data_IF_127278458340
#
_entry.id   IF_127278458340
#
_cell.length_a   1.000
_cell.length_b   1.000
_cell.length_c   1.000
_cell.angle_alpha   90.00
_cell.angle_beta   90.00
_cell.angle_gamma   90.00
#
_symmetry.space_group_name_H-M   'P 1'
#
loop_
_entity.id
_entity.type
_entity.pdbx_description
1 polymer ?
#
# COMPACT_ATOMS: atom_id res chain seq x y z
N UNK A 1 35.57 3.97 17.71
CA UNK A 1 34.10 3.45 17.16
C UNK A 1 33.75 2.98 18.04
N UNK A 2 32.48 3.01 18.94
CA UNK A 2 31.98 1.96 19.56
C UNK A 2 31.29 0.79 19.14
N UNK A 3 31.43 0.22 19.46
CA UNK A 3 30.87 -1.29 18.51
C UNK A 3 29.47 -1.55 18.80
N UNK A 4 29.18 -1.02 19.54
CA UNK A 4 27.29 -0.94 19.99
C UNK A 4 26.85 0.06 19.37
N UNK A 5 27.50 1.48 18.85
CA UNK A 5 26.90 2.28 17.86
C UNK A 5 26.78 1.89 16.14
N UNK A 6 28.06 1.34 15.89
CA UNK A 6 28.21 0.58 14.55
C UNK A 6 26.62 -0.75 14.31
N UNK A 7 26.38 -1.81 15.40
CA UNK A 7 25.97 -2.65 15.22
C UNK A 7 24.15 -2.03 15.07
N UNK A 8 24.03 -0.86 16.04
CA UNK A 8 22.83 -0.83 15.76
C UNK A 8 22.60 0.16 14.64
N UNK A 9 23.52 0.81 13.84
CA UNK A 9 23.51 1.77 12.55
C UNK A 9 23.17 0.15 11.50
N UNK A 10 24.05 -0.75 11.87
CA UNK A 10 23.62 -1.90 10.75
C UNK A 10 22.17 -2.13 11.08
N UNK A 11 21.61 -2.77 12.01
CA UNK A 11 20.14 -3.21 12.21
C UNK A 11 19.35 -2.42 11.92
N UNK A 12 19.73 -1.20 11.88
CA UNK A 12 18.83 0.03 11.52
C UNK A 12 18.24 0.35 9.81
N UNK A 13 19.49 -0.43 9.08
CA UNK A 13 19.79 -1.00 7.77
C UNK A 13 19.34 -1.70 7.29
N UNK A 14 19.56 -2.87 7.76
CA UNK A 14 18.51 -3.84 7.53
C UNK A 14 17.21 -3.84 8.14
N UNK A 15 16.89 -3.25 9.07
CA UNK A 15 15.17 -2.58 9.15
C UNK A 15 14.54 -2.24 7.97
N UNK A 16 15.28 -0.75 7.72
CA UNK A 16 14.69 -0.26 6.70
C UNK A 16 14.88 -0.95 5.45
N UNK A 17 15.81 -1.85 4.87
CA UNK A 17 15.54 -2.94 3.88
C UNK A 17 14.33 -3.53 3.82
N UNK A 18 13.88 -4.07 5.10
CA UNK A 18 13.27 -5.17 4.99
C UNK A 18 11.57 -4.51 4.96
N UNK A 19 11.13 -3.27 5.29
CA UNK A 19 10.27 -2.72 5.51
C UNK A 19 10.34 -1.51 4.00
N UNK A 20 11.26 -1.77 3.32
CA UNK A 20 11.30 -1.24 1.78
C UNK A 20 10.59 -2.48 1.17
N UNK A 21 11.05 -3.57 1.21
CA UNK A 21 10.72 -4.78 0.17
C UNK A 21 9.21 -4.80 0.95
N UNK A 22 8.40 -4.45 2.10
CA UNK A 22 7.13 -4.74 2.22
C UNK A 22 5.82 -3.67 2.01
N UNK A 23 6.97 -2.37 1.83
CA UNK A 23 6.18 -1.36 1.25
C UNK A 23 6.06 -1.56 -0.32
N UNK A 24 7.33 -2.30 -0.95
CA UNK A 24 7.01 -2.44 -2.64
C UNK A 24 5.87 -3.51 -2.93
N UNK A 25 5.83 -4.45 -1.66
CA UNK A 25 4.63 -5.45 -1.96
C UNK A 25 3.23 -4.64 -1.51
N UNK A 26 3.27 -4.03 -1.14
CA UNK A 26 1.62 -3.49 -0.28
C UNK A 26 1.29 -2.09 -1.54
N UNK A 27 2.33 -1.21 -2.32
CA UNK A 27 2.32 -1.25 -3.63
C UNK A 27 1.56 -2.10 -4.76
N UNK A 28 2.32 -2.92 -5.09
CA UNK A 28 1.81 -4.22 -5.88
C UNK A 28 0.42 -4.36 -5.72
N UNK A 29 0.35 -4.89 -4.17
CA UNK A 29 -1.18 -5.31 -4.03
C UNK A 29 -2.37 -3.96 -4.13
N UNK A 30 -1.78 -3.18 -4.11
CA UNK A 30 -2.89 -2.50 -4.29
C UNK A 30 -3.03 -1.47 -5.92
N UNK A 31 -1.96 -1.39 -6.64
CA UNK A 31 -2.05 -1.35 -7.81
C UNK A 31 -3.27 -2.97 -8.54
N UNK A 32 -2.97 -4.01 -7.87
CA UNK A 32 -3.76 -4.70 -8.55
C UNK A 32 -5.42 -4.80 -8.40
N UNK A 33 -5.78 -4.25 -6.77
CA UNK A 33 -6.56 -4.04 -6.69
C UNK A 33 -7.23 -3.22 -7.37
N UNK A 34 -6.68 -1.84 -7.45
CA UNK A 34 -7.14 -0.59 -8.45
C UNK A 34 -7.26 -1.13 -9.33
N UNK A 35 -6.43 -2.17 -10.39
CA UNK A 35 -6.71 -2.56 -11.97
C UNK A 35 -7.95 -3.84 -11.70
N UNK A 36 -8.59 -4.18 -10.70
CA UNK A 36 -9.53 -4.94 -10.76
C UNK A 36 -10.86 -4.56 -10.32
N UNK A 37 -10.75 -3.53 -9.41
CA UNK A 37 -11.92 -2.61 -9.63
C UNK A 37 -12.26 -1.86 -10.83
N UNK A 38 -11.46 -1.13 -11.77
CA UNK A 38 -11.82 -0.72 -13.06
C UNK A 38 -11.97 -1.57 -13.97
N UNK A 39 -11.58 -3.48 -14.08
CA UNK A 39 -12.10 -4.62 -15.14
C UNK A 39 -13.48 -4.58 -14.23
N UNK A 40 -14.08 -4.65 -13.15
CA UNK A 40 -15.50 -4.65 -12.66
C UNK A 40 -16.54 -3.60 -12.92
N UNK A 41 -16.38 -2.19 -12.93
CA UNK A 41 -16.81 -1.11 -13.54
C UNK A 41 -16.73 -1.00 -14.92
N UNK A 42 -15.67 -1.88 -15.25
CA UNK A 42 -15.88 -1.69 -17.43
C UNK A 42 -16.97 -3.19 -17.71
N UNK A 43 -16.90 -3.90 -16.92
CA UNK A 43 -18.08 -5.39 -16.48
C UNK A 43 -19.32 -4.91 -16.44
N UNK A 44 -19.78 -3.62 -15.05
CA UNK A 44 -21.23 -3.54 -15.23
C UNK A 44 -21.23 -2.29 -16.28
N UNK A 45 -20.62 -1.49 -16.91
CA UNK A 45 -20.90 -0.74 -17.68
C UNK A 45 -21.27 -1.28 -18.89
N UNK A 46 -20.67 -2.53 -19.55
CA UNK A 46 -20.84 -3.50 -21.01
C UNK A 46 -22.29 -4.40 -20.29
N UNK A 47 -22.25 -4.37 -19.00
CA UNK A 47 -23.41 -5.50 -18.80
C UNK A 47 -25.40 -4.21 -18.93
N UNK A 48 -24.51 -3.34 -18.88
CA UNK A 48 -25.29 -1.68 -18.84
C UNK A 48 -25.92 -1.61 -20.13
N UNK A 49 -25.31 -1.80 -20.71
CA UNK A 49 -25.15 -1.65 -22.34
C UNK A 49 -25.90 -2.43 -22.71
N UNK A 50 -25.24 -3.68 -22.23
CA UNK A 50 -26.09 -5.10 -23.91
C UNK A 50 -27.95 -4.79 -23.38
N UNK A 51 -27.74 -4.51 -21.95
CA UNK A 51 -29.41 -4.60 -20.98
C UNK A 51 -30.01 -3.03 -22.06
N UNK A 52 -29.41 -2.42 -22.51
CA UNK A 52 -30.24 -1.16 -22.71
C UNK A 52 -30.55 -1.55 -24.13
N UNK A 53 -29.50 -2.13 -25.01
CA UNK A 53 -29.86 -2.90 -26.18
C UNK A 53 -30.18 -3.75 -26.54
N UNK A 54 -30.68 -4.72 -25.44
CA UNK A 54 -31.61 -5.55 -25.66
C UNK A 54 -32.55 -5.38 -24.61
N UNK A 55 -34.17 -5.23 -25.61
CA UNK A 55 -35.07 -5.69 -24.22
C UNK A 55 -35.05 -6.67 -23.80
N UNK A 56 -34.51 -7.46 -22.71
CA UNK A 56 -33.95 -8.23 -22.20
C UNK A 56 -35.64 -8.94 -21.63
N UNK A 57 -36.22 -10.34 -22.33
CA UNK A 57 -37.44 -11.25 -21.25
C UNK A 57 -37.11 -11.34 -20.24
N UNK A 58 -38.35 -11.42 -19.78
CA UNK A 58 -38.45 -11.87 -17.81
C UNK A 58 -37.42 -12.75 -17.01
N UNK A 59 -36.76 -14.27 -17.84
CA UNK A 59 -36.13 -15.15 -17.87
C UNK A 59 -34.78 -14.39 -17.55
N UNK A 60 -33.91 -14.38 -18.47
CA UNK A 60 -32.52 -13.00 -18.59
C UNK A 60 -32.58 -11.92 -17.84
N UNK A 61 -33.75 -11.39 -17.47
CA UNK A 61 -33.49 -10.35 -16.19
C UNK A 61 -33.11 -10.79 -14.70
N UNK A 62 -33.65 -11.79 -14.72
CA UNK A 62 -33.03 -12.62 -13.14
C UNK A 62 -31.62 -12.94 -13.31
N UNK A 63 -30.83 -13.60 -14.08
CA UNK A 63 -29.62 -13.86 -14.29
C UNK A 63 -28.94 -12.64 -14.52
N UNK A 64 -29.20 -11.67 -15.07
CA UNK A 64 -28.45 -10.28 -15.55
C UNK A 64 -28.58 -9.19 -13.89
N UNK A 65 -29.64 -9.65 -12.72
CA UNK A 65 -29.85 -8.67 -11.65
C UNK A 65 -28.92 -9.30 -10.95
N UNK A 66 -28.58 -10.72 -10.81
CA UNK A 66 -27.87 -11.86 -9.80
C UNK A 66 -26.10 -11.48 -10.00
N UNK A 67 -25.80 -11.30 -11.61
CA UNK A 67 -24.69 -11.07 -11.65
C UNK A 67 -24.39 -9.77 -11.48
N UNK A 68 -24.74 -8.41 -11.70
CA UNK A 68 -24.88 -6.99 -11.37
C UNK A 68 -24.82 -7.04 -10.12
N UNK A 69 -25.81 -7.71 -8.85
CA UNK A 69 -25.31 -7.47 -7.87
C UNK A 69 -24.15 -8.61 -7.40
N UNK A 70 -23.57 -9.74 -7.60
CA UNK A 70 -22.24 -10.51 -7.61
C UNK A 70 -21.64 -9.23 -7.78
N UNK A 71 -21.32 -8.51 -9.26
CA UNK A 71 -20.28 -7.24 -9.09
C UNK A 71 -20.05 -6.46 -8.27
N UNK A 72 -21.76 -6.07 -8.07
CA UNK A 72 -21.29 -4.45 -6.83
C UNK A 72 -21.10 -5.20 -5.33
N UNK A 73 -21.28 -6.11 -5.26
CA UNK A 73 -20.77 -6.93 -3.76
C UNK A 73 -19.41 -7.24 -3.72
N UNK A 74 -18.97 -8.01 -4.84
CA UNK A 74 -17.02 -7.91 -5.53
C UNK A 74 -16.53 -6.13 -5.20
N UNK A 75 -16.76 -5.66 -6.19
CA UNK A 75 -16.19 -4.09 -5.87
C UNK A 75 -16.59 -3.31 -4.75
N UNK A 76 -17.62 -3.45 -3.83
CA UNK A 76 -17.58 -3.25 -2.35
C UNK A 76 -16.91 -4.10 -1.44
N UNK A 77 -16.17 -5.15 -1.57
CA UNK A 77 -15.58 -5.91 -0.90
C UNK A 77 -14.00 -5.38 -1.47
N UNK A 78 -13.75 -5.45 -2.62
CA UNK A 78 -12.04 -4.58 -2.89
C UNK A 78 -12.28 -3.30 -2.68
N UNK A 79 -13.40 -2.59 -2.40
CA UNK A 79 -13.13 -1.19 -1.79
C UNK A 79 -12.52 -0.92 -0.47
N UNK A 80 -13.03 -1.59 0.42
CA UNK A 80 -13.05 -2.13 1.87
C UNK A 80 -11.78 -2.46 1.91
N UNK A 81 -10.78 -3.33 1.14
CA UNK A 81 -9.44 -4.09 0.97
C UNK A 81 -8.67 -3.03 0.66
N UNK A 82 -8.99 -1.87 -0.58
CA UNK A 82 -8.13 -1.01 -0.61
C UNK A 82 -7.73 0.57 0.16
N UNK A 83 -9.05 0.41 0.84
CA UNK A 83 -9.19 1.51 2.43
C UNK A 83 -7.88 1.01 3.16
N UNK A 84 -8.05 -0.97 3.50
CA UNK A 84 -6.91 -1.15 4.62
C UNK A 84 -5.73 -1.31 4.14
N UNK A 85 -5.64 -1.52 2.40
CA UNK A 85 -4.14 -1.50 1.91
C UNK A 85 -3.49 0.11 2.06
N UNK A 86 -4.46 1.12 1.71
CA UNK A 86 -4.20 2.29 1.88
C UNK A 86 -3.40 3.02 3.77
N UNK A 87 -5.02 2.97 4.07
CA UNK A 87 -4.15 2.70 6.07
C UNK A 87 -2.87 2.13 6.05
N UNK A 88 -2.70 0.54 5.92
CA UNK A 88 -1.22 0.30 6.27
C UNK A 88 0.01 0.68 5.22
N UNK A 89 -0.46 1.04 4.01
CA UNK A 89 1.05 1.68 3.60
C UNK A 89 1.56 3.49 3.95
N UNK A 90 0.26 3.84 4.35
CA UNK A 90 0.25 5.35 5.62
C UNK A 90 1.34 4.27 6.79
N UNK A 91 1.04 4.04 7.64
CA UNK A 91 1.79 3.36 8.37
C UNK A 91 2.96 2.97 8.00
N UNK A 92 3.15 2.37 7.20
CA UNK A 92 4.52 1.70 6.81
C UNK A 92 5.46 3.01 7.09
N UNK A 93 4.92 3.72 5.69
CA UNK A 93 5.91 5.11 5.76
C UNK A 93 5.81 6.14 6.77
N UNK A 94 5.21 6.17 7.92
CA UNK A 94 5.53 6.73 9.36
C UNK A 94 6.21 5.72 9.94
N UNK A 95 6.11 4.64 9.80
CA UNK A 95 7.52 3.96 10.41
C UNK A 95 8.85 4.09 9.97
N UNK A 96 9.40 3.71 8.28
CA UNK A 96 10.46 4.14 7.95
C UNK A 96 10.87 5.42 8.33
N UNK A 97 9.86 6.63 8.61
CA UNK A 97 10.09 8.38 8.48
C UNK A 97 10.92 8.31 10.02
N UNK A 98 10.19 7.48 11.01
CA UNK A 98 10.90 7.56 12.44
C UNK A 98 12.00 6.78 12.54
N UNK A 99 12.14 5.40 11.39
CA UNK A 99 13.36 4.87 11.76
C UNK A 99 14.55 6.11 10.83
N UNK A 100 14.60 6.44 9.68
CA UNK A 100 15.07 7.87 9.22
C UNK A 100 15.65 8.56 9.95
N UNK A 101 15.19 9.10 11.08
CA UNK A 101 15.11 10.23 11.52
C UNK A 101 15.60 9.79 12.95
N UNK A 102 15.64 8.44 13.64
CA UNK A 102 16.30 8.33 14.65
C UNK A 102 18.17 7.61 13.88
N UNK A 103 17.92 7.23 13.07
CA UNK A 103 19.17 7.28 12.23
C UNK A 103 19.94 8.44 12.11
N UNK A 104 19.23 9.82 11.85
CA UNK A 104 20.24 10.74 11.77
C UNK A 104 20.34 11.44 13.04
N UNK A 105 19.85 11.21 14.07
CA UNK A 105 20.06 11.17 15.53
C UNK A 105 21.10 10.80 15.95
N UNK A 106 21.31 9.17 15.84
CA UNK A 106 22.77 8.46 16.20
C UNK A 106 24.18 9.11 14.97
N UNK A 107 23.85 9.28 13.81
CA UNK A 107 24.62 10.21 12.70
C UNK A 107 25.03 11.72 13.74
N UNK A 108 24.12 12.08 13.86
CA UNK A 108 24.04 13.74 14.60
C UNK A 108 25.37 13.18 15.62
N UNK A 109 24.94 12.39 16.25
CA UNK A 109 25.41 11.67 18.08
C UNK A 109 27.02 11.56 17.77
N UNK A 110 26.90 11.07 16.42
CA UNK A 110 28.57 10.46 16.14
C UNK A 110 29.43 12.06 15.62
N UNK A 111 28.54 12.62 14.55
CA UNK A 111 29.58 13.54 14.06
C UNK A 111 29.87 14.77 15.56
N UNK A 112 28.57 14.71 16.20
CA UNK A 112 28.88 15.88 17.46
C UNK A 112 30.33 15.38 18.80
N UNK A 113 30.24 14.21 18.57
CA UNK A 113 31.32 13.37 19.72
C UNK A 113 33.05 13.97 18.90
N UNK A 114 32.80 14.46 17.52
CA UNK A 114 33.90 14.63 17.47
C UNK A 114 34.12 15.67 16.80
N UNK A 115 33.37 16.99 16.82
CA UNK A 115 33.46 18.18 16.85
C UNK A 115 34.24 19.06 17.99
N UNK A 116 34.33 18.66 18.88
CA UNK A 116 35.52 19.22 20.45
C UNK A 116 36.63 19.24 19.99
N UNK A 117 37.31 18.57 18.82
CA UNK A 117 39.11 18.45 18.80
C UNK A 117 40.00 19.80 18.24
N UNK A 118 38.96 20.83 18.12
CA UNK A 118 40.12 21.99 17.05
C UNK A 118 39.91 22.88 17.54
N UNK A 119 39.91 23.24 19.33
CA UNK A 119 40.33 24.52 19.75
C UNK A 119 41.62 24.12 20.79
N UNK A 120 42.67 24.00 19.47
CA UNK A 120 44.10 24.85 20.45
C UNK A 120 44.37 25.83 19.71
#
# INVERSE_FOLDING_TARGET
MNKKLQDLSTLLKISLFKKRVLLDTLKKELSNIDNRIQQIQEQITQISLTRHQRFLCRSYTKEYDKHLEHLQREQTSLYKQRMLLKTRLQDSYAAIQKQIDQRKIIEKIHTNKYSNKERE
#
